data_IF_270926221386
#
_entry.id   IF_270926221386
#
_cell.length_a   1.000
_cell.length_b   1.000
_cell.length_c   1.000
_cell.angle_alpha   90.00
_cell.angle_beta   90.00
_cell.angle_gamma   90.00
#
_symmetry.space_group_name_H-M   'P 1'
#
loop_
_entity.id
_entity.type
_entity.pdbx_description
1 polymer ?
#
# COMPACT_ATOMS: atom_id res chain seq x y z
N UNK A 1 10.84 29.81 25.50
CA UNK A 1 12.07 29.56 24.97
C UNK A 1 11.20 28.49 22.85
N UNK A 2 10.72 27.86 23.43
CA UNK A 2 10.28 26.55 22.30
C UNK A 2 9.12 27.41 21.67
N UNK A 3 7.93 27.67 22.66
CA UNK A 3 6.96 28.51 22.34
C UNK A 3 7.17 29.55 21.11
N UNK A 4 7.97 30.48 21.56
CA UNK A 4 8.48 31.47 20.49
C UNK A 4 9.07 31.37 18.97
N UNK A 5 9.97 29.77 18.84
CA UNK A 5 10.08 29.34 18.01
C UNK A 5 9.49 29.05 17.01
N UNK A 6 8.06 28.37 17.72
CA UNK A 6 6.86 27.87 17.21
C UNK A 6 6.20 29.26 15.98
N UNK A 7 5.84 30.22 17.23
CA UNK A 7 5.05 31.30 16.18
C UNK A 7 5.92 31.66 15.25
N UNK A 8 7.18 32.07 15.25
CA UNK A 8 8.30 32.03 14.22
C UNK A 8 7.94 31.28 13.07
N UNK A 9 8.46 30.06 13.42
CA UNK A 9 7.72 29.19 12.50
C UNK A 9 6.49 29.33 11.26
N UNK A 10 5.68 29.41 12.35
CA UNK A 10 4.26 29.64 12.22
C UNK A 10 3.88 30.99 10.92
N UNK A 11 4.53 31.95 11.90
CA UNK A 11 4.23 33.20 11.06
C UNK A 11 4.98 33.38 9.65
N UNK A 12 6.42 32.35 9.54
CA UNK A 12 6.79 31.66 8.10
C UNK A 12 6.16 30.90 7.37
N UNK A 13 5.17 30.57 7.72
CA UNK A 13 4.44 29.69 7.27
C UNK A 13 4.89 28.15 6.58
N UNK A 14 6.13 27.79 7.43
CA UNK A 14 6.81 26.90 7.70
C UNK A 14 5.94 25.66 8.44
N UNK A 15 5.13 25.51 8.90
CA UNK A 15 3.87 24.28 9.97
C UNK A 15 2.87 24.39 9.26
N UNK A 16 3.06 23.32 8.94
CA UNK A 16 1.63 22.89 8.32
C UNK A 16 0.76 21.37 9.13
N UNK A 17 -0.54 20.97 8.92
CA UNK A 17 -1.29 20.38 9.47
C UNK A 17 -1.46 19.45 8.09
N UNK A 18 -1.36 18.24 8.13
CA UNK A 18 -1.78 17.25 6.78
C UNK A 18 -2.18 16.05 7.12
N UNK A 19 -3.69 15.60 6.88
CA UNK A 19 -3.62 13.98 6.93
C UNK A 19 -2.74 13.21 6.33
N UNK A 20 -2.22 12.44 6.83
CA UNK A 20 -1.15 11.73 5.53
C UNK A 20 -0.97 9.70 6.56
N UNK A 21 -0.25 9.56 5.96
CA UNK A 21 -0.17 8.13 6.09
C UNK A 21 1.14 8.27 6.80
N UNK A 22 1.21 7.97 8.41
CA UNK A 22 2.29 7.96 9.51
C UNK A 22 2.69 6.63 9.99
N UNK A 23 3.89 6.40 10.30
CA UNK A 23 4.56 4.96 10.86
C UNK A 23 3.54 4.94 12.40
N UNK A 24 3.35 4.09 12.67
CA UNK A 24 2.08 4.26 13.98
C UNK A 24 2.82 2.78 14.95
N UNK A 25 3.29 3.17 16.23
CA UNK A 25 3.06 1.93 16.89
C UNK A 25 2.62 1.65 18.10
N UNK A 26 1.87 0.34 18.09
CA UNK A 26 0.66 -0.05 18.81
C UNK A 26 0.60 -0.29 19.69
N UNK A 27 2.09 -0.26 20.65
CA UNK A 27 2.18 -0.70 21.97
C UNK A 27 2.31 1.30 22.95
N UNK A 28 2.75 1.65 22.44
CA UNK A 28 2.41 3.33 22.75
C UNK A 28 1.40 4.13 22.21
N UNK A 29 0.54 3.67 21.16
CA UNK A 29 -0.07 4.46 20.95
C UNK A 29 0.02 5.67 20.19
N UNK A 30 1.25 5.78 19.48
CA UNK A 30 1.70 7.34 19.17
C UNK A 30 2.40 6.76 17.88
N UNK A 31 2.47 8.03 16.96
CA UNK A 31 3.09 8.74 15.66
C UNK A 31 4.38 8.04 16.30
N UNK A 32 5.63 7.49 14.93
CA UNK A 32 7.05 7.13 15.46
C UNK A 32 7.68 7.83 14.49
N UNK A 33 8.78 8.57 14.68
CA UNK A 33 9.58 8.85 13.58
C UNK A 33 10.42 7.95 12.24
N UNK A 34 11.00 8.04 10.96
CA UNK A 34 11.51 7.18 10.76
C UNK A 34 12.71 6.67 11.33
N UNK A 35 13.35 7.95 11.57
CA UNK A 35 15.07 7.62 12.40
C UNK A 35 14.53 6.75 13.49
N UNK A 36 14.18 6.36 13.99
CA UNK A 36 13.64 5.75 15.31
C UNK A 36 13.43 4.47 14.80
N UNK A 37 12.94 3.78 13.69
CA UNK A 37 12.91 2.58 13.14
C UNK A 37 14.23 1.60 12.85
N UNK A 38 14.01 0.55 13.85
CA UNK A 38 15.12 -0.72 13.31
C UNK A 38 14.78 -1.80 12.96
N UNK A 39 15.04 -1.87 11.78
CA UNK A 39 14.85 -3.12 10.78
C UNK A 39 14.73 -4.29 11.24
N UNK A 40 14.31 -5.33 11.23
CA UNK A 40 14.77 -6.77 11.75
C UNK A 40 14.62 -7.87 10.68
N UNK A 41 15.01 -8.99 10.91
CA UNK A 41 14.63 -9.76 9.56
C UNK A 41 14.19 -10.76 10.76
N UNK A 42 12.58 -11.41 10.07
CA UNK A 42 12.03 -11.96 10.70
C UNK A 42 11.82 -12.87 9.74
N UNK A 43 11.68 -14.62 9.52
CA UNK A 43 10.91 -15.19 8.94
C UNK A 43 9.97 -14.91 7.86
N UNK A 44 9.51 -15.06 7.05
CA UNK A 44 8.27 -14.41 6.56
C UNK A 44 7.76 -15.88 5.60
N UNK A 45 6.69 -15.82 5.79
CA UNK A 45 6.13 -17.08 4.45
C UNK A 45 5.22 -16.21 3.05
N UNK A 46 5.40 -16.30 2.24
CA UNK A 46 4.95 -16.54 0.66
C UNK A 46 3.46 -16.73 1.23
N UNK A 47 2.43 -16.54 0.17
CA UNK A 47 1.08 -16.91 -0.25
C UNK A 47 0.82 -16.45 -1.71
N UNK A 48 0.65 -17.50 -2.16
CA UNK A 48 -0.01 -17.49 -3.85
C UNK A 48 -1.27 -17.34 -3.65
N UNK A 49 -1.66 -16.28 -4.06
CA UNK A 49 -3.57 -15.76 -4.28
C UNK A 49 -4.02 -15.91 -5.76
N UNK A 50 -4.94 -15.93 -6.31
CA UNK A 50 -5.45 -16.47 -7.65
C UNK A 50 -6.19 -15.32 -7.28
N UNK A 51 -6.21 -14.28 -8.24
CA UNK A 51 -7.14 -13.34 -9.07
C UNK A 51 -7.75 -13.51 -10.36
N UNK A 52 -9.06 -13.36 -10.43
CA UNK A 52 -9.70 -13.58 -11.74
C UNK A 52 -9.79 -11.95 -12.26
N UNK A 53 -9.57 -12.83 -13.61
CA UNK A 53 -9.57 -11.04 -14.60
C UNK A 53 -11.17 -11.10 -14.92
N UNK A 54 -11.87 -9.40 -14.60
CA UNK A 54 -13.36 -9.08 -14.73
C UNK A 54 -13.63 -9.23 -16.49
N UNK A 55 -14.41 -10.01 -17.15
CA UNK A 55 -15.01 -10.21 -18.03
C UNK A 55 -14.00 -11.16 -18.37
N UNK A 56 -13.31 -11.94 -18.59
CA UNK A 56 -12.42 -12.96 -18.37
C UNK A 56 -12.17 -14.05 -18.06
N UNK A 57 -12.19 -15.22 -18.22
CA UNK A 57 -11.95 -16.93 -17.21
C UNK A 57 -10.37 -16.88 -17.05
N UNK A 58 -9.20 -15.58 -17.13
CA UNK A 58 -8.40 -15.92 -16.96
C UNK A 58 -8.24 -15.24 -15.32
N UNK A 59 -6.96 -15.86 -14.92
CA UNK A 59 -6.96 -15.76 -13.45
C UNK A 59 -5.56 -15.89 -13.72
N UNK A 60 -4.56 -14.94 -12.58
CA UNK A 60 -3.17 -14.30 -12.26
C UNK A 60 -2.90 -14.34 -10.31
N UNK A 61 -2.21 -15.31 -10.38
CA UNK A 61 -1.11 -15.35 -9.29
C UNK A 61 -0.66 -14.09 -8.67
N UNK A 62 -1.11 -13.62 -7.75
CA UNK A 62 0.06 -12.94 -7.15
C UNK A 62 0.24 -13.49 -5.45
N UNK A 63 1.74 -13.27 -5.58
CA UNK A 63 2.47 -13.61 -4.50
C UNK A 63 2.20 -12.34 -3.27
N UNK A 64 2.00 -11.91 -1.93
CA UNK A 64 2.01 -11.41 -0.81
C UNK A 64 2.73 -11.94 0.52
N UNK A 65 2.98 -11.43 1.22
CA UNK A 65 3.40 -11.77 2.35
C UNK A 65 2.32 -11.95 3.52
N UNK A 66 1.56 -10.67 3.23
CA UNK A 66 0.58 -9.76 3.91
C UNK A 66 -1.20 -10.50 3.33
N UNK A 67 -1.30 -11.79 3.16
CA UNK A 67 -2.67 -12.00 2.80
C UNK A 67 -3.86 -10.89 3.75
N UNK A 68 -3.56 -10.81 5.03
CA UNK A 68 -4.21 -9.65 5.62
C UNK A 68 -4.97 -8.60 4.97
N UNK A 69 -4.46 -8.25 4.09
CA UNK A 69 -4.17 -6.90 3.53
C UNK A 69 -5.09 -7.03 2.14
N UNK A 70 -5.66 -8.24 1.52
CA UNK A 70 -6.32 -8.37 0.77
C UNK A 70 -7.61 -7.15 0.70
N UNK A 71 -8.53 -7.28 1.67
CA UNK A 71 -9.73 -6.78 1.65
C UNK A 71 -9.36 -5.04 1.19
N UNK A 72 -8.83 -4.57 1.60
CA UNK A 72 -7.78 -3.04 1.28
C UNK A 72 -6.83 -3.07 -0.09
N UNK A 73 -7.00 -4.23 -0.58
CA UNK A 73 -6.44 -3.97 -2.07
C UNK A 73 -6.83 -3.31 -3.03
N UNK A 74 -6.95 -2.02 -3.44
CA UNK A 74 -6.99 -0.94 -4.16
C UNK A 74 -6.72 -1.26 -5.55
N UNK A 75 -5.43 -2.30 -5.96
CA UNK A 75 -4.62 -2.16 -6.98
C UNK A 75 -3.56 -3.06 -7.21
N UNK A 76 -3.28 -3.68 -7.98
CA UNK A 76 -2.45 -4.72 -8.85
C UNK A 76 -1.37 -3.54 -9.44
N UNK A 77 -0.23 -4.03 -9.28
CA UNK A 77 1.27 -3.48 -10.14
C UNK A 77 1.72 -4.21 -10.92
N UNK A 78 1.82 -4.34 -12.14
CA UNK A 78 2.98 -5.04 -13.08
C UNK A 78 3.86 -3.97 -13.76
N UNK A 79 4.72 -4.76 -13.76
CA UNK A 79 6.04 -4.25 -15.03
C UNK A 79 5.64 -3.78 -16.12
N UNK A 80 5.81 -2.38 -16.74
CA UNK A 80 5.24 -1.95 -18.23
C UNK A 80 5.78 -2.58 -18.71
N UNK A 81 7.01 -3.30 -18.81
CA UNK A 81 7.96 -4.21 -20.09
C UNK A 81 7.65 -5.49 -20.03
N UNK A 82 6.79 -6.10 -18.85
CA UNK A 82 6.41 -7.29 -18.77
C UNK A 82 5.36 -7.58 -19.77
N UNK A 83 5.93 -8.34 -20.89
CA UNK A 83 4.72 -9.04 -22.19
C UNK A 83 3.66 -9.62 -21.68
N UNK A 84 3.96 -10.32 -20.39
CA UNK A 84 2.51 -10.99 -19.71
C UNK A 84 1.63 -10.72 -19.38
N UNK A 85 1.72 -9.15 -18.97
CA UNK A 85 0.53 -8.34 -18.14
C UNK A 85 0.10 -7.42 -18.83
N UNK A 86 0.90 -6.53 -20.23
CA UNK A 86 0.56 -5.46 -21.07
C UNK A 86 -0.91 -5.52 -21.18
N UNK A 87 -1.84 -6.77 -21.50
CA UNK A 87 -3.07 -7.13 -22.12
C UNK A 87 -3.85 -7.02 -20.64
N UNK A 88 -3.42 -6.58 -19.79
CA UNK A 88 -3.80 -6.89 -18.37
C UNK A 88 -3.99 -4.76 -17.43
N UNK A 89 -3.25 -4.11 -18.25
CA UNK A 89 -3.62 -2.81 -17.93
C UNK A 89 -4.79 -2.18 -18.20
N UNK A 90 -5.29 -1.64 -17.07
CA UNK A 90 -6.72 -0.81 -16.99
C UNK A 90 -8.14 -1.69 -17.14
N UNK A 91 -7.71 -3.30 -17.26
CA UNK A 91 -8.21 -4.29 -16.57
C UNK A 91 -8.89 -3.95 -15.36
N UNK A 92 -10.04 -4.45 -14.81
CA UNK A 92 -10.16 -5.02 -13.48
C UNK A 92 -10.01 -6.27 -13.12
N UNK A 93 -9.32 -6.63 -11.67
CA UNK A 93 -9.17 -7.83 -11.30
C UNK A 93 -10.60 -8.15 -10.13
N UNK A 94 -10.84 -9.35 -9.95
CA UNK A 94 -11.79 -10.15 -8.87
C UNK A 94 -11.33 -10.63 -7.57
N UNK A 95 -11.35 -10.06 -6.30
CA UNK A 95 -10.13 -10.73 -5.20
C UNK A 95 -11.27 -11.61 -4.93
N UNK A 96 -10.14 -13.26 -5.14
CA UNK A 96 -11.05 -14.63 -4.54
C UNK A 96 -12.12 -14.34 -3.49
N UNK A 97 -11.83 -14.29 -2.52
CA UNK A 97 -12.24 -14.24 -1.19
C UNK A 97 -13.56 -13.01 -1.26
N UNK A 98 -13.36 -11.62 -1.32
CA UNK A 98 -14.42 -10.81 -1.86
C UNK A 98 -14.82 -10.43 -2.42
N UNK A 99 -14.67 -11.13 -3.91
CA UNK A 99 -15.74 -11.19 -4.91
C UNK A 99 -15.63 -9.56 -5.24
N UNK A 100 -14.44 -8.75 -5.14
CA UNK A 100 -14.74 -7.27 -5.09
C UNK A 100 -14.13 -6.52 -6.38
N UNK A 101 -14.61 -6.42 -7.49
CA UNK A 101 -14.14 -5.83 -8.54
C UNK A 101 -13.09 -4.81 -8.50
N UNK A 102 -12.90 -3.99 -7.37
CA UNK A 102 -12.44 -2.47 -7.27
C UNK A 102 -10.77 -2.35 -7.43
N UNK A 103 -9.92 -3.59 -7.66
CA UNK A 103 -8.41 -3.86 -7.72
C UNK A 103 -8.10 -3.31 -9.64
N UNK A 104 -7.55 -2.44 -10.02
CA UNK A 104 -7.12 -2.18 -11.27
C UNK A 104 -5.52 -2.36 -11.71
N UNK A 105 -5.40 -2.98 -12.88
CA UNK A 105 -4.05 -2.80 -13.00
C UNK A 105 -3.65 -1.86 -13.14
N UNK A 106 -2.10 -1.48 -12.49
CA UNK A 106 -1.33 -0.15 -12.85
C UNK A 106 -0.18 -0.73 -13.68
N UNK A 107 0.35 0.13 -14.23
CA UNK A 107 1.87 -0.37 -14.59
C UNK A 107 3.00 0.71 -13.41
N UNK A 108 3.98 0.24 -12.96
CA UNK A 108 4.62 0.44 -11.56
C UNK A 108 6.30 0.50 -12.63
#
# INVERSE_FOLDING_TARGET
MLSYFFLDLFEKNMIYQSESPTMWDIDFQTAVAQAEIEDREIDGAYHDISFGVKDSDEEIIISTTRPELLPSCVGITAHPDDKRYKHLFGKKAVSPVFFCTSPYFFPK
#
